data_IF_236244587256
#
_entry.id   IF_236244587256
#
_cell.length_a   1.000
_cell.length_b   1.000
_cell.length_c   1.000
_cell.angle_alpha   90.00
_cell.angle_beta   90.00
_cell.angle_gamma   90.00
#
_symmetry.space_group_name_H-M   'P 1'
#
loop_
_entity.id
_entity.type
_entity.pdbx_description
1 polymer ?
#
# COMPACT_ATOMS: atom_id res chain seq x y z
N UNK A 1 -59.60 29.90 -39.73
CA UNK A 1 -59.25 28.51 -39.33
C UNK A 1 -57.45 27.92 -39.28
N UNK A 2 -56.78 28.43 -38.07
CA UNK A 2 -55.57 28.48 -37.90
C UNK A 2 -55.41 27.11 -36.93
N UNK A 3 -54.34 25.88 -37.77
CA UNK A 3 -54.04 25.27 -36.54
C UNK A 3 -52.69 25.16 -36.17
N UNK A 4 -52.91 24.92 -35.10
CA UNK A 4 -52.01 25.07 -33.75
C UNK A 4 -51.15 23.57 -33.95
N UNK A 5 -50.16 23.47 -33.63
CA UNK A 5 -49.47 22.00 -33.87
C UNK A 5 -48.50 22.18 -32.53
N UNK A 6 -48.57 21.30 -32.02
CA UNK A 6 -47.76 21.19 -30.32
C UNK A 6 -46.35 21.06 -30.43
N UNK A 7 -45.66 21.62 -30.17
CA UNK A 7 -43.97 21.11 -29.95
C UNK A 7 -43.80 20.35 -28.72
N UNK A 8 -43.25 19.08 -29.20
CA UNK A 8 -42.58 18.33 -28.47
C UNK A 8 -41.39 18.69 -27.78
N UNK A 9 -41.49 18.71 -26.31
CA UNK A 9 -40.09 19.23 -25.93
C UNK A 9 -39.69 17.74 -25.84
N UNK A 10 -38.45 17.49 -26.11
CA UNK A 10 -37.34 16.50 -25.78
C UNK A 10 -36.70 16.66 -24.38
N UNK A 11 -37.08 15.75 -23.25
CA UNK A 11 -36.38 15.61 -22.05
C UNK A 11 -35.57 14.74 -22.31
N UNK A 12 -34.19 15.48 -22.46
CA UNK A 12 -32.84 14.96 -22.33
C UNK A 12 -32.52 14.01 -20.64
N UNK A 13 -32.88 12.92 -20.47
CA UNK A 13 -32.75 12.55 -19.14
C UNK A 13 -30.89 12.52 -19.40
N UNK A 14 -30.29 13.34 -18.12
CA UNK A 14 -29.22 13.11 -17.16
C UNK A 14 -29.15 11.54 -17.19
N UNK A 15 -28.60 10.90 -16.92
CA UNK A 15 -28.45 9.62 -16.13
C UNK A 15 -26.97 10.15 -15.34
N UNK A 16 -26.90 10.48 -14.20
CA UNK A 16 -25.92 10.86 -13.27
C UNK A 16 -25.98 9.06 -13.10
N UNK A 17 -24.54 8.59 -13.34
CA UNK A 17 -23.87 7.61 -13.15
C UNK A 17 -23.30 7.88 -11.59
N UNK A 18 -24.06 7.11 -11.01
CA UNK A 18 -23.51 7.04 -9.21
C UNK A 18 -22.67 6.23 -9.26
N UNK A 19 -20.97 7.10 -9.49
CA UNK A 19 -19.95 6.79 -8.66
C UNK A 19 -20.02 6.14 -7.23
N UNK A 20 -20.32 4.62 -7.25
CA UNK A 20 -20.08 4.26 -6.02
C UNK A 20 -18.46 4.43 -5.43
N UNK A 21 -18.23 4.93 -4.43
CA UNK A 21 -16.60 5.09 -4.30
C UNK A 21 -16.56 3.93 -3.33
N UNK A 22 -15.72 3.28 -3.71
CA UNK A 22 -15.03 1.64 -3.69
C UNK A 22 -14.23 2.28 -1.88
N UNK A 23 -15.39 1.46 -1.18
CA UNK A 23 -14.75 1.68 0.27
C UNK A 23 -13.31 1.58 0.30
N UNK A 24 -12.48 2.82 0.86
CA UNK A 24 -11.00 2.48 1.35
C UNK A 24 -10.68 0.84 1.53
N UNK A 25 -9.90 0.35 1.46
CA UNK A 25 -9.57 -0.83 2.09
C UNK A 25 -9.03 -1.06 3.78
N UNK A 26 -10.26 -1.47 3.78
CA UNK A 26 -10.09 -1.66 5.53
C UNK A 26 -8.56 -2.59 5.92
N UNK A 27 -7.80 -1.62 6.84
CA UNK A 27 -6.65 -2.41 7.65
C UNK A 27 -7.23 -3.50 8.00
N UNK A 28 -6.34 -5.12 7.45
CA UNK A 28 -6.29 -6.15 8.63
C UNK A 28 -6.14 -5.83 9.95
N UNK A 29 -6.25 -6.59 10.89
CA UNK A 29 -5.83 -6.47 11.94
C UNK A 29 -4.26 -6.85 12.39
N UNK A 30 -3.06 -6.23 13.21
CA UNK A 30 -2.16 -6.99 12.46
C UNK A 30 -1.83 -7.68 13.84
N UNK A 31 -2.76 -8.25 14.62
CA UNK A 31 -2.43 -9.18 15.70
C UNK A 31 -2.81 -10.86 14.31
N UNK A 32 -3.62 -10.61 13.96
CA UNK A 32 -3.83 -11.31 12.88
C UNK A 32 -2.80 -11.64 11.54
N UNK A 33 -2.00 -10.35 11.05
CA UNK A 33 -1.29 -10.67 10.21
C UNK A 33 0.17 -11.48 11.15
N UNK A 34 0.79 -11.03 12.41
CA UNK A 34 1.79 -11.83 13.03
C UNK A 34 1.53 -13.24 13.02
N UNK A 35 0.00 -13.66 13.03
CA UNK A 35 -0.18 -14.66 12.77
C UNK A 35 -0.34 -15.36 11.69
N UNK A 36 -0.73 -14.68 10.90
CA UNK A 36 -0.36 -15.45 9.42
C UNK A 36 1.82 -15.30 9.16
N UNK A 37 1.95 -14.68 9.82
CA UNK A 37 3.47 -14.55 9.78
C UNK A 37 4.47 -15.47 10.26
N UNK A 38 3.67 -16.00 11.72
CA UNK A 38 3.84 -17.13 12.36
C UNK A 38 3.70 -18.59 12.11
N UNK A 39 2.52 -18.32 11.02
CA UNK A 39 2.29 -20.01 10.52
C UNK A 39 2.81 -19.99 8.86
N UNK A 40 3.47 -18.88 8.24
CA UNK A 40 4.05 -18.53 7.16
C UNK A 40 5.17 -19.64 7.89
N UNK A 41 6.01 -18.97 9.03
CA UNK A 41 7.40 -19.15 9.51
C UNK A 41 7.41 -21.20 9.93
N UNK A 42 6.03 -21.47 10.09
CA UNK A 42 6.05 -23.00 10.38
C UNK A 42 5.61 -23.66 9.26
N UNK A 43 5.61 -23.21 7.84
CA UNK A 43 5.13 -23.37 6.33
C UNK A 43 3.63 -24.23 6.76
N UNK A 44 2.99 -23.49 6.91
CA UNK A 44 1.43 -23.59 7.22
C UNK A 44 0.88 -22.47 6.26
N UNK A 45 1.19 -21.46 6.32
CA UNK A 45 0.55 -20.49 5.38
C UNK A 45 1.41 -20.05 4.47
N UNK A 46 0.66 -20.05 2.96
CA UNK A 46 1.16 -19.84 2.02
C UNK A 46 0.41 -18.49 1.20
N UNK A 47 -0.54 -17.98 1.77
CA UNK A 47 -1.24 -16.86 1.01
C UNK A 47 -1.14 -15.24 1.24
N UNK A 48 -1.46 -14.38 0.91
CA UNK A 48 -1.29 -13.12 1.51
C UNK A 48 -1.21 -12.93 3.02
N UNK A 49 0.07 -12.20 3.47
CA UNK A 49 -0.34 -11.61 4.77
C UNK A 49 -1.14 -9.98 5.00
N UNK A 50 -2.40 -10.12 4.80
CA UNK A 50 -3.62 -9.53 4.76
C UNK A 50 -3.94 -9.12 6.44
N UNK A 51 -3.78 -9.51 7.33
CA UNK A 51 -4.36 -8.95 8.66
C UNK A 51 -6.09 -10.03 8.67
N UNK A 52 -6.50 -10.94 7.64
CA UNK A 52 -7.75 -11.15 7.67
C UNK A 52 -7.65 -12.30 8.43
N UNK A 53 -8.98 -12.58 9.41
CA UNK A 53 -8.79 -14.03 9.82
C UNK A 53 -9.99 -14.78 8.67
N UNK A 54 -9.78 -14.78 7.50
CA UNK A 54 -10.41 -15.84 6.68
C UNK A 54 -10.10 -17.18 6.76
N UNK A 55 -10.81 -18.06 5.79
CA UNK A 55 -10.86 -19.51 5.78
C UNK A 55 -9.35 -20.01 5.88
N UNK A 56 -8.28 -19.57 5.08
CA UNK A 56 -7.35 -19.87 4.65
C UNK A 56 -6.22 -19.72 6.15
N UNK A 57 -6.31 -18.54 6.73
CA UNK A 57 -6.12 -18.57 8.00
C UNK A 57 -6.15 -19.18 9.14
N UNK A 58 -7.55 -20.07 9.21
CA UNK A 58 -8.18 -21.09 10.09
C UNK A 58 -7.93 -22.27 10.04
N UNK A 59 -7.57 -22.23 8.30
CA UNK A 59 -7.24 -24.08 8.08
C UNK A 59 -5.57 -24.07 8.56
N UNK A 60 -4.47 -22.99 8.30
CA UNK A 60 -3.40 -23.00 8.91
C UNK A 60 -2.99 -23.19 10.29
N UNK A 61 -4.28 -22.45 11.15
CA UNK A 61 -4.21 -22.25 12.66
C UNK A 61 -4.66 -23.87 12.91
N UNK A 62 -5.51 -24.67 12.29
CA UNK A 62 -6.34 -26.12 12.75
C UNK A 62 -4.83 -27.02 12.55
N UNK A 63 -4.13 -26.70 11.39
CA UNK A 63 -2.96 -28.20 11.02
C UNK A 63 -1.60 -27.73 12.21
N UNK A 64 -1.61 -26.17 12.66
CA UNK A 64 -0.53 -25.76 13.15
C UNK A 64 -1.07 -26.28 14.75
N UNK A 65 -2.42 -26.40 14.98
CA UNK A 65 -2.80 -27.05 16.66
C UNK A 65 -2.71 -28.47 16.35
N UNK A 66 -2.53 -29.35 15.13
CA UNK A 66 -2.82 -30.66 15.09
C UNK A 66 -1.29 -31.21 15.14
N UNK A 67 -0.54 -30.46 14.54
CA UNK A 67 1.26 -30.51 14.45
C UNK A 67 1.68 -30.37 16.12
N UNK A 68 1.02 -29.44 16.54
CA UNK A 68 2.01 -28.88 17.88
C UNK A 68 0.72 -30.37 19.48
N UNK A 69 -0.15 -31.08 19.24
CA UNK A 69 -0.92 -31.95 19.69
C UNK A 69 -1.86 -31.04 20.82
N UNK A 70 -2.61 -30.25 20.33
CA UNK A 70 -3.75 -29.43 20.49
C UNK A 70 -5.10 -29.65 20.06
N UNK A 71 -6.02 -29.48 20.72
CA UNK A 71 -7.50 -29.19 19.73
C UNK A 71 -7.57 -28.51 18.54
N UNK A 72 -7.68 -29.11 17.20
CA UNK A 72 -7.72 -28.66 15.92
C UNK A 72 -8.92 -27.62 16.07
N UNK A 73 -9.29 -26.61 16.96
CA UNK A 73 -10.93 -25.85 16.85
C UNK A 73 -10.54 -24.66 16.36
N UNK A 74 -9.39 -24.18 15.57
CA UNK A 74 -8.92 -23.20 14.85
C UNK A 74 -9.24 -21.70 15.55
N UNK A 75 -8.79 -21.86 16.46
CA UNK A 75 -9.02 -20.61 17.46
C UNK A 75 -7.48 -20.08 18.36
N UNK A 76 -7.16 -18.95 17.85
CA UNK A 76 -6.13 -18.71 18.74
C UNK A 76 -5.57 -18.23 20.54
N UNK A 77 -6.10 -19.30 21.32
CA UNK A 77 -5.42 -18.82 22.64
C UNK A 77 -4.45 -18.92 22.85
N UNK A 78 -4.40 -18.88 24.18
CA UNK A 78 -3.16 -19.12 25.03
C UNK A 78 -2.06 -20.10 24.60
N UNK A 79 -2.85 -21.16 24.79
CA UNK A 79 -1.91 -22.60 24.59
C UNK A 79 -1.45 -22.24 22.94
N UNK A 80 -2.00 -21.97 22.04
CA UNK A 80 -1.75 -21.97 20.45
C UNK A 80 -0.77 -21.09 20.38
N UNK A 81 -0.59 -19.99 21.41
CA UNK A 81 -0.05 -18.95 21.30
C UNK A 81 1.73 -18.94 21.62
N UNK A 82 1.48 -19.84 22.73
CA UNK A 82 2.81 -20.63 23.74
C UNK A 82 3.28 -21.45 22.68
N UNK A 83 2.45 -22.44 21.89
CA UNK A 83 3.15 -23.38 20.88
C UNK A 83 3.91 -22.72 19.84
N UNK A 84 3.66 -21.53 19.11
CA UNK A 84 4.17 -20.14 18.04
C UNK A 84 5.30 -20.02 18.54
N UNK A 85 6.01 -20.46 19.82
CA UNK A 85 7.63 -19.85 20.37
C UNK A 85 7.07 -18.49 20.71
N UNK A 86 8.66 -18.04 20.02
CA UNK A 86 8.68 -16.71 20.02
C UNK A 86 7.88 -15.86 19.26
N UNK A 87 7.48 -16.88 17.72
CA UNK A 87 6.21 -15.91 17.45
C UNK A 87 4.72 -16.07 18.17
N UNK A 88 4.60 -15.98 19.24
CA UNK A 88 3.42 -16.44 20.48
C UNK A 88 3.73 -14.95 21.36
N UNK A 89 4.77 -14.84 21.66
CA UNK A 89 4.77 -14.44 23.02
C UNK A 89 4.61 -12.94 23.08
N UNK A 90 5.27 -11.77 22.78
CA UNK A 90 5.27 -10.54 22.84
C UNK A 90 3.98 -9.87 22.37
N UNK A 91 3.16 -9.45 22.15
CA UNK A 91 2.04 -8.40 22.02
C UNK A 91 2.56 -6.95 21.64
N UNK A 92 2.86 -6.51 20.49
CA UNK A 92 3.17 -4.73 20.04
C UNK A 92 2.95 -4.06 21.44
N UNK A 93 3.59 -3.62 21.44
CA UNK A 93 3.75 -2.33 22.46
C UNK A 93 4.42 -2.58 24.19
N UNK A 94 4.49 -4.23 23.94
CA UNK A 94 4.85 -4.90 25.40
C UNK A 94 6.65 -4.54 26.01
N UNK A 95 7.14 -4.42 25.27
CA UNK A 95 8.52 -3.61 24.68
C UNK A 95 8.89 -2.84 24.09
N UNK A 96 10.04 -2.25 24.03
CA UNK A 96 10.62 -1.16 23.04
C UNK A 96 11.11 -2.53 21.57
N UNK A 97 11.02 -1.89 20.64
CA UNK A 97 11.84 -3.02 19.31
C UNK A 97 12.90 -2.23 19.15
N UNK A 98 14.08 -2.64 18.58
CA UNK A 98 15.07 -2.42 18.00
C UNK A 98 15.51 -3.48 16.74
N UNK A 99 17.10 -2.73 15.66
CA UNK A 99 18.09 -4.30 15.03
C UNK A 99 17.97 -5.53 16.10
N UNK A 100 17.83 -6.31 15.36
CA UNK A 100 17.99 -7.35 16.24
C UNK A 100 16.83 -8.37 16.73
N UNK A 101 15.57 -7.41 16.94
CA UNK A 101 14.38 -8.20 17.94
C UNK A 101 13.25 -8.84 16.70
N UNK A 102 13.15 -9.97 17.04
CA UNK A 102 12.40 -10.72 16.65
C UNK A 102 11.09 -11.20 17.34
N UNK A 103 9.79 -11.52 16.59
CA UNK A 103 8.59 -12.18 17.45
C UNK A 103 7.11 -11.54 16.77
N UNK A 104 6.70 -12.28 17.14
CA UNK A 104 5.13 -11.64 16.69
C UNK A 104 5.06 -9.91 16.73
N UNK A 105 5.41 -9.38 17.91
CA UNK A 105 5.36 -7.59 18.37
C UNK A 105 6.05 -7.12 16.80
N UNK A 106 7.17 -7.52 16.39
CA UNK A 106 8.10 -7.09 15.04
C UNK A 106 7.21 -7.16 13.93
N UNK A 107 6.19 -8.36 13.95
CA UNK A 107 5.70 -8.74 12.30
C UNK A 107 4.26 -7.71 12.83
N UNK A 108 3.76 -7.60 13.71
CA UNK A 108 2.93 -6.19 14.00
C UNK A 108 3.12 -4.79 13.49
N UNK A 109 4.76 -4.66 13.90
CA UNK A 109 4.96 -3.55 13.81
C UNK A 109 5.22 -2.92 12.52
N UNK A 110 5.98 -4.38 11.72
CA UNK A 110 6.30 -4.12 10.26
C UNK A 110 4.96 -4.02 9.21
N UNK A 111 3.85 -4.88 9.71
CA UNK A 111 2.30 -4.63 9.12
C UNK A 111 1.80 -3.15 9.12
N UNK A 112 1.93 -2.43 10.26
CA UNK A 112 0.98 -1.20 10.72
C UNK A 112 2.26 -0.35 9.74
N UNK A 113 3.45 -0.10 9.77
CA UNK A 113 4.64 0.59 9.49
C UNK A 113 3.75 0.82 7.23
N UNK A 114 3.60 -0.16 7.38
CA UNK A 114 3.53 -0.29 5.76
C UNK A 114 2.35 0.29 5.61
N UNK A 115 1.27 0.13 6.31
CA UNK A 115 0.16 0.43 6.43
C UNK A 115 -0.22 2.21 6.46
N UNK A 116 0.90 2.37 7.14
CA UNK A 116 1.47 3.85 7.26
C UNK A 116 2.03 4.94 6.20
N UNK A 117 2.11 3.85 5.31
CA UNK A 117 3.05 4.27 3.98
C UNK A 117 4.26 3.83 3.96
N UNK A 118 5.40 3.35 4.75
CA UNK A 118 6.61 3.30 5.26
C UNK A 118 7.38 1.31 5.24
N UNK A 119 6.59 0.47 3.87
CA UNK A 119 6.87 -0.94 4.05
C UNK A 119 8.09 -0.93 3.96
N UNK A 120 8.47 -2.14 5.11
CA UNK A 120 9.53 -2.50 5.56
C UNK A 120 10.21 -4.01 4.59
N UNK A 121 9.48 -4.21 3.42
CA UNK A 121 10.68 -5.19 2.80
C UNK A 121 9.25 -6.03 2.87
N UNK A 122 9.59 -7.61 3.29
CA UNK A 122 8.72 -8.64 4.00
C UNK A 122 8.24 -8.44 4.96
N UNK A 123 7.36 -8.97 5.87
CA UNK A 123 6.23 -9.27 6.75
C UNK A 123 6.99 -10.94 7.57
N UNK A 124 8.11 -10.90 8.26
CA UNK A 124 8.70 -11.64 8.68
C UNK A 124 9.05 -11.94 10.05
N UNK A 125 8.83 -10.84 10.90
CA UNK A 125 8.57 -11.02 12.01
C UNK A 125 10.03 -10.71 12.26
N UNK A 126 11.22 -10.14 11.75
CA UNK A 126 12.94 -10.16 11.90
C UNK A 126 12.66 -8.38 11.62
N UNK A 127 13.63 -7.51 12.70
CA UNK A 127 13.88 -6.32 12.90
C UNK A 127 15.07 -6.16 12.20
N UNK A 128 15.46 -6.33 10.62
CA UNK A 128 16.60 -6.12 10.31
C UNK A 128 16.46 -4.96 9.58
N UNK A 129 17.72 -4.31 8.47
CA UNK A 129 18.02 -3.05 8.35
C UNK A 129 16.98 -2.17 6.94
N UNK A 130 15.63 -3.14 6.51
CA UNK A 130 14.75 -2.80 6.05
C UNK A 130 13.69 -1.86 7.24
N UNK A 131 13.38 -2.67 8.06
CA UNK A 131 12.26 -2.69 9.09
C UNK A 131 12.99 -1.08 9.97
N UNK A 132 14.01 -1.37 10.39
CA UNK A 132 15.50 -0.07 10.88
C UNK A 132 14.92 1.39 9.96
N UNK A 133 15.12 1.02 8.59
CA UNK A 133 14.91 2.17 7.99
C UNK A 133 13.26 3.07 7.64
N UNK A 134 12.61 1.93 7.29
CA UNK A 134 11.19 2.04 7.31
C UNK A 134 10.92 2.94 9.12
N UNK A 135 10.93 2.02 9.90
CA UNK A 135 11.25 3.06 11.04
C UNK A 135 11.53 4.09 11.61
N UNK A 136 12.83 4.60 10.87
CA UNK A 136 13.69 6.03 11.08
C UNK A 136 12.54 6.89 10.36
N UNK A 137 12.19 6.42 8.42
CA UNK A 137 10.89 7.12 8.00
C UNK A 137 10.12 7.38 8.32
N UNK A 138 9.35 6.40 8.75
CA UNK A 138 8.21 6.97 10.04
C UNK A 138 8.56 7.72 10.75
N UNK A 139 9.44 7.84 11.57
CA UNK A 139 9.73 8.82 13.23
C UNK A 139 9.97 10.12 12.43
N UNK A 140 10.98 9.99 11.19
CA UNK A 140 11.14 11.36 10.82
C UNK A 140 9.70 12.20 10.41
N UNK A 141 8.82 11.23 9.81
CA UNK A 141 7.31 12.06 9.29
C UNK A 141 6.47 12.13 10.28
N UNK A 142 6.58 11.41 11.05
CA UNK A 142 5.58 11.59 12.55
C UNK A 142 6.15 12.79 13.87
N UNK A 143 7.50 13.39 13.43
CA UNK A 143 7.82 14.56 14.34
C UNK A 143 8.24 14.00 15.55
N UNK A 144 9.04 12.50 15.46
CA UNK A 144 9.65 11.77 16.76
C UNK A 144 11.04 11.78 16.50
N UNK A 145 11.49 11.65 17.19
CA UNK A 145 12.95 11.43 18.03
C UNK A 145 13.16 10.20 16.91
N UNK A 146 14.14 10.24 15.98
CA UNK A 146 15.06 9.46 14.99
C UNK A 146 15.83 8.56 15.29
N UNK A 147 15.80 7.65 16.39
CA UNK A 147 16.44 6.67 16.68
C UNK A 147 16.77 5.10 16.24
N UNK A 148 15.27 4.78 15.76
CA UNK A 148 15.33 3.35 15.28
C UNK A 148 14.54 2.70 16.57
N UNK A 149 14.16 3.14 17.33
CA UNK A 149 13.63 2.72 18.47
C UNK A 149 12.23 2.38 18.31
N UNK A 150 11.81 1.42 18.48
CA UNK A 150 9.63 1.33 17.85
C UNK A 150 9.20 1.17 19.97
N UNK A 151 9.01 2.52 20.54
CA UNK A 151 8.45 2.58 22.02
C UNK A 151 7.57 3.14 21.88
N UNK A 152 6.95 3.43 23.06
CA UNK A 152 5.36 4.22 23.34
C UNK A 152 4.81 5.34 22.13
N UNK A 153 5.84 6.07 22.08
CA UNK A 153 5.84 7.23 21.06
C UNK A 153 5.69 7.24 19.97
N UNK A 154 6.00 5.57 18.91
CA UNK A 154 6.03 5.62 18.31
C UNK A 154 4.63 4.85 17.61
N UNK A 155 4.26 3.97 19.10
CA UNK A 155 2.92 2.84 18.80
C UNK A 155 2.03 4.10 18.77
N UNK A 156 1.98 4.90 19.86
CA UNK A 156 1.17 5.91 19.81
C UNK A 156 0.95 6.85 18.54
N UNK A 157 1.54 7.22 17.69
CA UNK A 157 1.52 7.79 16.32
C UNK A 157 0.83 6.38 15.25
N UNK A 158 1.49 5.06 15.82
CA UNK A 158 0.65 4.02 14.43
C UNK A 158 -0.73 3.96 14.64
N UNK A 159 -1.11 4.24 15.97
CA UNK A 159 -2.84 4.35 16.26
C UNK A 159 -3.73 5.46 15.60
N UNK A 160 -3.03 6.78 15.27
CA UNK A 160 -3.27 7.62 14.34
C UNK A 160 -3.90 7.57 12.88
N UNK A 161 -4.85 7.92 12.22
CA UNK A 161 -5.69 7.91 10.95
C UNK A 161 -4.54 8.09 10.01
N UNK A 162 -4.94 7.27 8.83
CA UNK A 162 -4.06 7.27 8.33
C UNK A 162 -3.69 8.07 7.12
N UNK A 163 -2.74 8.66 6.20
CA UNK A 163 -2.21 10.17 5.69
C UNK A 163 -3.06 9.87 4.14
N UNK A 164 -3.80 11.23 4.36
CA UNK A 164 -4.53 11.10 3.04
C UNK A 164 -4.55 12.38 2.52
N UNK A 165 -4.36 12.47 1.16
CA UNK A 165 -3.76 13.83 -0.19
C UNK A 165 -4.63 14.58 0.38
N UNK A 166 -3.92 15.87 0.42
CA UNK A 166 -5.17 17.67 1.11
C UNK A 166 -5.02 17.45 -1.06
N UNK A 167 -4.66 17.23 -1.67
CA UNK A 167 -5.18 17.57 -3.17
C UNK A 167 -6.07 16.85 -3.71
N UNK A 168 -6.85 17.02 -4.94
CA UNK A 168 -7.36 15.62 -5.66
C UNK A 168 -6.49 15.59 -7.16
N UNK A 169 -6.66 14.26 -6.87
CA UNK A 169 -5.61 13.76 -8.43
C UNK A 169 -6.43 13.73 -9.44
N UNK A 170 -5.89 13.74 -10.63
CA UNK A 170 -6.27 13.17 -11.92
C UNK A 170 -5.89 11.48 -11.82
N UNK A 171 -6.85 10.75 -13.05
CA UNK A 171 -6.04 9.20 -13.51
C UNK A 171 -4.87 9.39 -14.25
N UNK A 172 -4.23 9.13 -14.28
CA UNK A 172 -2.24 8.69 -15.01
C UNK A 172 -2.81 8.54 -16.31
N UNK A 173 -3.68 7.38 -15.99
CA UNK A 173 -4.20 7.10 -17.51
C UNK A 173 -5.25 6.64 -17.29
N UNK A 174 -6.49 5.88 -17.90
CA UNK A 174 -7.34 5.23 -17.82
C UNK A 174 -7.20 3.83 -18.61
N UNK A 175 -7.12 3.02 -17.44
CA UNK A 175 -7.01 1.38 -17.74
C UNK A 175 -8.25 1.08 -16.59
N UNK A 176 -8.08 -0.27 -16.67
CA UNK A 176 -8.99 -1.15 -15.85
C UNK A 176 -7.60 -1.23 -14.39
N UNK A 177 -8.51 -1.12 -13.40
CA UNK A 177 -7.36 -1.54 -12.05
C UNK A 177 -7.04 -3.19 -11.64
N UNK A 178 -5.65 -2.68 -11.92
CA UNK A 178 -4.87 -4.31 -11.61
C UNK A 178 -4.52 -4.21 -10.21
N UNK A 179 -3.45 -4.35 -9.85
CA UNK A 179 -2.95 -4.29 -8.43
C UNK A 179 -3.56 -3.34 -7.67
N UNK A 180 -4.19 -3.58 -6.00
CA UNK A 180 -4.24 -2.49 -5.36
C UNK A 180 -3.67 -1.65 -4.39
N UNK A 181 -3.37 -0.77 -3.84
CA UNK A 181 -2.86 -0.20 -2.26
C UNK A 181 -3.07 -1.84 -1.82
N UNK A 182 -1.81 -1.99 -1.19
CA UNK A 182 -1.91 -2.93 0.50
C UNK A 182 -1.43 -4.30 0.18
N UNK A 183 -1.33 -5.42 1.18
CA UNK A 183 -0.74 -6.66 1.26
C UNK A 183 -0.59 -7.06 -0.11
N UNK A 184 0.37 -7.89 -0.29
CA UNK A 184 0.52 -8.37 -1.53
C UNK A 184 1.92 -9.79 -1.06
N UNK A 185 1.30 -10.96 -0.91
CA UNK A 185 2.37 -11.91 -0.89
C UNK A 185 2.62 -11.55 0.80
N UNK A 186 3.99 -12.01 1.02
CA UNK A 186 4.73 -11.51 2.27
C UNK A 186 4.80 -9.67 2.54
N UNK A 187 4.52 -9.25 1.23
CA UNK A 187 5.24 -7.71 1.42
C UNK A 187 3.94 -6.66 1.35
N UNK A 188 3.92 -5.54 0.48
CA UNK A 188 3.48 -4.52 0.99
C UNK A 188 3.52 -3.58 -0.79
N UNK A 189 2.31 -3.76 -1.40
CA UNK A 189 2.20 -2.79 -2.73
C UNK A 189 1.82 -1.20 -2.26
N UNK A 190 2.84 -0.48 -2.52
CA UNK A 190 2.63 1.18 -1.99
C UNK A 190 1.85 2.02 -3.19
N UNK A 191 1.66 1.09 -4.44
CA UNK A 191 0.90 2.09 -5.13
C UNK A 191 -0.38 0.74 -5.44
N UNK A 192 -0.72 1.85 -6.65
CA UNK A 192 -2.03 0.56 -7.82
C UNK A 192 -1.11 0.39 -9.23
N UNK A 193 -1.57 -0.59 -9.64
CA UNK A 193 -1.02 -1.07 -10.78
C UNK A 193 -2.08 -0.92 -12.15
N UNK A 194 -2.02 -0.33 -12.88
CA UNK A 194 -2.80 -0.04 -13.92
C UNK A 194 -2.20 -0.52 -15.81
N UNK A 195 -2.44 -1.82 -15.70
CA UNK A 195 -2.33 -2.26 -16.70
C UNK A 195 -2.72 -1.58 -17.99
N UNK A 196 -1.87 -1.93 -19.18
CA UNK A 196 -1.89 -1.63 -20.37
C UNK A 196 -0.90 -1.23 -21.57
N UNK A 197 -1.67 -1.37 -23.08
CA UNK A 197 -0.42 -1.75 -23.96
C UNK A 197 1.34 -0.77 -23.68
N UNK A 198 1.99 -1.38 -24.50
CA UNK A 198 3.26 -1.07 -24.08
C UNK A 198 3.29 0.58 -25.00
N UNK A 199 3.79 1.16 -24.61
CA UNK A 199 4.12 2.50 -25.27
C UNK A 199 2.99 3.67 -25.50
N UNK A 200 1.76 2.75 -24.46
CA UNK A 200 0.83 3.48 -23.86
C UNK A 200 0.84 5.20 -22.98
N UNK A 201 0.38 6.35 -23.55
CA UNK A 201 0.79 7.53 -23.20
C UNK A 201 0.07 7.71 -21.18
N UNK A 202 1.56 8.04 -20.59
CA UNK A 202 0.96 8.42 -18.76
C UNK A 202 1.28 10.06 -18.62
N UNK A 203 0.11 10.35 -18.26
CA UNK A 203 -0.31 11.82 -17.91
C UNK A 203 0.03 12.35 -16.33
N UNK A 204 0.33 13.18 -16.47
CA UNK A 204 0.54 13.76 -14.73
C UNK A 204 -0.41 13.90 -14.23
N UNK A 205 -0.56 13.48 -12.83
CA UNK A 205 -1.97 13.09 -12.16
C UNK A 205 -2.35 14.84 -11.55
N UNK A 206 -1.52 15.68 -11.33
CA UNK A 206 -1.63 16.86 -11.10
C UNK A 206 -0.79 18.13 -11.35
N UNK A 207 -1.08 19.27 -11.81
CA UNK A 207 0.29 20.02 -12.08
C UNK A 207 1.17 20.36 -11.00
N UNK A 208 3.18 20.25 -11.50
CA UNK A 208 3.55 20.71 -10.43
C UNK A 208 5.32 20.06 -11.27
N UNK A 209 6.41 19.85 -10.49
CA UNK A 209 7.51 20.19 -10.71
C UNK A 209 7.88 18.97 -10.96
N UNK A 210 8.38 18.36 -11.77
CA UNK A 210 9.67 17.31 -11.94
C UNK A 210 10.66 16.87 -11.08
N UNK A 211 10.68 16.79 -10.23
CA UNK A 211 11.87 16.50 -9.14
C UNK A 211 12.78 14.91 -9.54
N UNK A 212 12.59 13.83 -9.83
CA UNK A 212 13.53 12.62 -10.26
C UNK A 212 12.72 11.97 -11.80
N UNK A 213 13.84 11.64 -12.38
CA UNK A 213 13.64 10.80 -13.63
C UNK A 213 15.05 10.23 -13.50
N UNK A 214 15.08 8.73 -13.60
CA UNK A 214 16.09 8.09 -13.86
C UNK A 214 15.91 6.60 -13.45
N UNK A 215 16.79 5.25 -13.33
CA UNK A 215 16.12 4.14 -12.93
C UNK A 215 16.09 4.28 -11.27
N UNK A 216 15.38 3.36 -10.65
CA UNK A 216 15.31 3.10 -9.80
C UNK A 216 14.87 1.77 -9.08
N UNK A 217 15.60 0.72 -8.50
CA UNK A 217 15.70 -0.24 -8.19
C UNK A 217 14.07 -0.64 -7.85
N UNK A 218 13.49 -1.78 -8.46
CA UNK A 218 12.39 -2.25 -8.52
C UNK A 218 11.34 -1.57 -9.47
N UNK A 219 11.34 -0.11 -9.34
CA UNK A 219 10.37 0.37 -10.28
C UNK A 219 10.84 0.68 -11.65
N UNK A 220 12.38 0.09 -11.72
CA UNK A 220 12.96 0.89 -13.48
C UNK A 220 12.70 1.72 -13.68
N UNK A 221 12.17 2.34 -14.60
CA UNK A 221 12.48 3.68 -15.05
C UNK A 221 11.11 4.47 -14.55
N UNK A 222 11.52 5.49 -13.29
CA UNK A 222 11.12 6.39 -12.82
C UNK A 222 10.88 7.93 -12.88
N UNK A 223 9.82 8.23 -13.12
CA UNK A 223 9.72 9.72 -13.38
C UNK A 223 8.83 10.29 -11.94
N UNK A 224 9.24 10.99 -11.11
CA UNK A 224 8.74 11.57 -9.96
C UNK A 224 8.67 13.06 -10.23
N UNK A 225 7.01 13.77 -9.40
CA UNK A 225 6.70 14.99 -10.08
C UNK A 225 6.16 14.81 -8.11
N UNK A 226 6.49 16.48 -7.65
CA UNK A 226 6.05 17.26 -6.41
C UNK A 226 5.02 17.83 -6.86
N UNK A 227 4.09 17.92 -6.59
CA UNK A 227 2.94 19.11 -6.12
C UNK A 227 2.83 19.54 -5.21
N UNK A 228 1.54 20.72 -4.71
CA UNK A 228 1.72 21.73 -3.96
C UNK A 228 1.28 20.65 -2.17
N UNK A 229 1.21 21.19 -1.24
CA UNK A 229 0.84 20.63 0.28
C UNK A 229 1.64 19.23 0.58
N UNK A 230 2.84 19.04 -0.14
CA UNK A 230 4.32 17.91 0.13
C UNK A 230 3.51 16.92 -0.46
N UNK A 231 2.39 16.53 -1.34
CA UNK A 231 2.11 15.50 -2.35
C UNK A 231 2.89 15.46 -3.07
N UNK A 232 3.29 13.69 -3.68
CA UNK A 232 4.58 13.46 -4.69
C UNK A 232 3.81 12.57 -5.25
N UNK A 233 3.97 12.31 -6.31
CA UNK A 233 3.44 11.47 -7.93
C UNK A 233 4.60 10.72 -8.47
N UNK A 234 4.51 9.45 -7.98
CA UNK A 234 5.57 8.40 -9.13
C UNK A 234 4.81 7.82 -10.07
N UNK A 235 5.48 7.65 -11.48
CA UNK A 235 5.46 6.86 -12.04
C UNK A 235 6.59 6.13 -12.68
N UNK A 236 5.99 4.75 -12.56
CA UNK A 236 6.96 3.29 -12.58
C UNK A 236 7.08 2.80 -13.84
N UNK A 237 7.73 1.74 -14.19
CA UNK A 237 8.12 0.93 -14.91
C UNK A 237 8.14 1.00 -16.31
N UNK A 238 8.37 2.43 -15.99
CA UNK A 238 8.36 2.98 -18.00
C UNK A 238 9.18 2.87 -18.89
N UNK A 239 9.33 2.77 -20.47
CA UNK A 239 9.65 2.82 -21.66
C UNK A 239 10.57 3.85 -22.07
N UNK A 240 9.40 4.99 -21.63
CA UNK A 240 10.44 6.63 -22.55
C UNK A 240 9.88 7.33 -21.24
N UNK A 241 10.53 8.47 -21.01
CA UNK A 241 10.58 9.48 -20.26
C UNK A 241 10.06 10.58 -21.07
N UNK A 242 9.06 11.74 -21.11
CA UNK A 242 8.59 12.18 -22.08
C UNK A 242 8.95 13.90 -21.05
N UNK A 243 9.35 13.94 -19.97
CA UNK A 243 9.86 15.20 -19.53
C UNK A 243 11.21 15.53 -19.27
N UNK A 244 11.42 16.85 -18.47
CA UNK A 244 13.00 16.89 -17.80
C UNK A 244 13.27 16.84 -16.69
N UNK A 245 13.95 17.07 -16.06
CA UNK A 245 14.29 17.25 -14.54
C UNK A 245 14.06 18.68 -14.01
N UNK A 246 13.04 18.94 -13.29
CA UNK A 246 13.24 19.98 -12.81
C UNK A 246 11.81 21.16 -13.85
N UNK A 247 11.40 20.25 -14.62
CA UNK A 247 10.39 20.87 -15.53
C UNK A 247 8.74 20.79 -14.89
N UNK A 248 8.25 22.11 -14.96
CA UNK A 248 7.38 22.47 -14.60
C UNK A 248 5.70 21.84 -15.77
N UNK A 249 4.99 21.04 -15.41
CA UNK A 249 3.57 20.28 -15.84
C UNK A 249 2.42 20.88 -15.46
N UNK A 250 1.42 20.56 -16.57
CA UNK A 250 0.06 20.74 -16.46
C UNK A 250 -0.39 19.11 -15.28
N UNK A 251 -1.40 19.09 -15.15
CA UNK A 251 -2.16 18.15 -14.93
C UNK A 251 -2.54 17.76 -16.54
N UNK A 252 -2.47 15.76 -16.64
CA UNK A 252 -2.29 15.52 -18.33
C UNK A 252 -1.12 15.35 -18.53
N UNK A 253 -0.02 16.54 -18.54
CA UNK A 253 0.62 16.19 -19.41
C UNK A 253 1.27 15.26 -19.60
N UNK A 254 1.62 14.89 -20.57
CA UNK A 254 2.26 13.41 -21.00
C UNK A 254 3.79 13.44 -20.61
N UNK A 255 4.02 12.40 -19.20
CA UNK A 255 5.41 12.34 -18.41
C UNK A 255 6.52 11.06 -18.45
N UNK A 256 5.72 10.24 -19.74
CA UNK A 256 6.26 9.47 -20.32
C UNK A 256 5.24 7.68 -20.78
N UNK A 257 5.86 6.84 -21.05
CA UNK A 257 5.05 5.88 -21.65
C UNK A 257 5.23 4.78 -20.94
N UNK A 258 3.92 3.94 -21.03
CA UNK A 258 4.05 2.77 -20.05
C UNK A 258 5.19 1.62 -21.09
N UNK A 259 5.87 0.91 -20.06
CA UNK A 259 6.59 -0.17 -20.55
C UNK A 259 6.57 -1.40 -19.66
N UNK A 260 7.65 -2.10 -18.85
CA UNK A 260 8.06 -3.65 -18.11
C UNK A 260 9.53 -3.33 -17.43
N UNK A 261 9.76 -2.09 -17.51
CA UNK A 261 11.16 -2.07 -16.49
C UNK A 261 11.14 -2.26 -15.25
N UNK A 262 12.56 -2.58 -15.01
CA UNK A 262 12.02 -3.22 -13.41
C UNK A 262 11.64 -4.36 -13.17
N UNK A 263 11.19 -4.69 -11.74
CA UNK A 263 10.53 -6.07 -11.44
C UNK A 263 8.78 -5.87 -12.01
N UNK A 264 8.39 -6.00 -13.10
CA UNK A 264 7.37 -5.39 -13.56
C UNK A 264 7.18 -6.70 -14.39
N UNK A 265 6.28 -7.48 -14.01
CA UNK A 265 5.64 -8.85 -14.77
C UNK A 265 5.03 -8.40 -16.08
N UNK A 266 4.93 -7.42 -16.74
CA UNK A 266 4.37 -7.45 -18.06
C UNK A 266 4.10 -6.10 -17.96
N UNK A 267 3.80 -5.12 -19.26
CA UNK A 267 3.06 -3.78 -19.78
C UNK A 267 2.22 -3.50 -18.35
N UNK A 268 2.67 -2.15 -17.61
CA UNK A 268 1.79 -1.80 -16.91
C UNK A 268 2.31 -0.10 -16.47
N UNK A 269 1.81 0.71 -15.59
CA UNK A 269 1.92 1.67 -14.41
C UNK A 269 1.63 1.49 -13.48
N UNK A 270 3.11 0.83 -12.59
CA UNK A 270 2.70 1.35 -11.51
C UNK A 270 2.54 2.51 -10.95
N UNK A 271 1.59 3.29 -10.07
CA UNK A 271 1.42 4.54 -9.74
C UNK A 271 1.49 4.40 -8.10
N UNK A 272 2.55 5.46 -7.46
CA UNK A 272 2.21 6.25 -6.09
C UNK A 272 1.55 7.24 -5.74
N UNK A 273 1.40 7.15 -4.89
CA UNK A 273 0.95 8.87 -4.25
C UNK A 273 1.64 8.94 -3.11
N UNK A 274 2.38 10.08 -2.79
CA UNK A 274 3.23 10.22 -1.00
C UNK A 274 2.99 11.78 -0.99
N UNK A 275 2.59 11.64 0.29
CA UNK A 275 1.85 12.76 1.38
C UNK A 275 3.35 13.03 2.45
N UNK A 276 4.13 14.23 2.12
CA UNK A 276 5.78 14.20 2.88
C UNK A 276 6.22 12.64 3.23
N UNK A 277 6.38 12.13 2.29
CA UNK A 277 6.90 10.52 2.12
C UNK A 277 6.81 9.74 2.37
N UNK A 278 5.35 9.50 2.95
CA UNK A 278 4.50 8.27 3.46
C UNK A 278 3.67 7.56 2.24
N UNK A 279 3.75 6.66 1.54
CA UNK A 279 2.80 6.16 0.68
C UNK A 279 1.30 6.06 0.80
N UNK A 280 0.45 6.34 0.03
CA UNK A 280 -1.22 6.61 0.03
C UNK A 280 -1.61 5.96 -0.64
N UNK A 281 -2.97 5.01 -0.14
CA UNK A 281 -3.37 4.49 -1.32
C UNK A 281 -4.37 5.50 -2.10
N UNK A 282 -4.09 5.63 -3.64
CA UNK A 282 -4.01 6.63 -4.65
C UNK A 282 -5.14 6.71 -4.49
N UNK A 283 -6.24 5.35 -4.77
CA UNK A 283 -7.45 5.71 -4.75
C UNK A 283 -8.33 6.61 -3.80
N UNK A 284 -7.72 6.67 -2.43
CA UNK A 284 -8.44 8.13 -1.80
C UNK A 284 -8.34 9.64 -2.15
N UNK A 285 -7.38 9.48 -3.60
CA UNK A 285 -7.01 10.94 -3.96
C UNK A 285 -7.74 10.89 -5.20
N UNK A 286 -7.84 9.74 -5.87
CA UNK A 286 -8.10 9.72 -7.58
C UNK A 286 -9.50 9.91 -7.34
N UNK A 287 -10.52 10.60 -8.46
CA UNK A 287 -12.05 10.36 -8.82
C UNK A 287 -12.81 9.20 -8.58
#
# INVERSE_FOLDING_TARGET
MATCRPRSALLAGVLAALVLATPAAAIGRPGVAALQVALRRHGLYGATVDGMLGPATKRAVRRFQQRAGLRPDGVVGPRTRRALGRFGRHAIGSRPLAAGSTGWDVAELQFLLAWHGFPSGAFDGQFAGHTDRALRRFQRWAGLRVDGVAGAAVYSALRRPLARSPIALAWPLHAALGERFGPRGDRFHAGVDLPAPLGTPVGAAASGRVVFIGWADGWGKLVAIEHPSGVRTLYAHLSHYAVRPGQSVSTGAIVGRIGATGDANGPHLHFEVHVRGAAIDPLTALP
#
